data_IF_653282958743
#
_entry.id   IF_653282958743
#
_cell.length_a   1.000
_cell.length_b   1.000
_cell.length_c   1.000
_cell.angle_alpha   90.00
_cell.angle_beta   90.00
_cell.angle_gamma   90.00
#
_symmetry.space_group_name_H-M   'P 1'
#
loop_
_entity.id
_entity.type
_entity.pdbx_description
1 polymer ?
#
# COMPACT_ATOMS: atom_id res chain seq x y z
N UNK A 1 4.77 -15.83 9.80
CA UNK A 1 3.80 -14.47 9.89
C UNK A 1 4.14 -13.70 10.81
N UNK A 2 2.89 -14.54 11.74
CA UNK A 2 3.42 -13.56 13.54
C UNK A 2 4.61 -12.87 13.84
N UNK A 3 6.29 -14.13 14.14
CA UNK A 3 7.39 -13.28 14.39
C UNK A 3 7.53 -12.02 13.28
N UNK A 4 7.13 -12.31 12.44
CA UNK A 4 7.68 -10.83 11.33
C UNK A 4 6.48 -9.83 11.59
N UNK A 5 5.28 -9.49 11.95
CA UNK A 5 4.89 -8.53 12.64
C UNK A 5 5.50 -8.55 14.41
N UNK A 6 5.73 -9.08 14.66
CA UNK A 6 6.15 -9.09 15.82
C UNK A 6 7.26 -8.28 16.28
N UNK A 7 8.03 -8.76 15.21
CA UNK A 7 9.54 -7.56 15.15
C UNK A 7 9.32 -5.99 14.53
N UNK A 8 8.34 -5.76 14.15
CA UNK A 8 8.10 -4.78 13.61
C UNK A 8 7.77 -3.64 15.06
N UNK A 9 7.06 -4.52 16.15
CA UNK A 9 6.52 -3.66 17.35
C UNK A 9 7.49 -3.34 17.88
N UNK A 10 8.88 -4.98 17.90
CA UNK A 10 10.34 -4.60 18.68
C UNK A 10 10.76 -2.84 18.96
N UNK A 11 10.49 -2.41 17.70
CA UNK A 11 11.49 -1.39 17.20
C UNK A 11 10.89 0.09 17.47
N UNK A 12 9.66 -0.28 18.21
CA UNK A 12 8.99 0.77 18.80
C UNK A 12 8.00 1.29 20.12
N UNK A 13 8.88 0.16 20.93
CA UNK A 13 8.93 0.39 22.46
C UNK A 13 7.57 -0.21 22.95
N UNK A 14 6.51 -0.89 22.23
CA UNK A 14 5.08 -0.80 22.38
C UNK A 14 5.35 -1.99 22.25
N UNK A 15 4.67 -3.23 24.08
CA UNK A 15 4.55 -4.25 23.71
C UNK A 15 2.68 -4.00 23.54
N UNK A 16 2.42 -5.00 22.48
CA UNK A 16 0.98 -5.74 22.23
C UNK A 16 0.17 -5.21 20.89
N UNK A 17 0.31 -5.40 20.18
CA UNK A 17 -0.74 -5.44 19.18
C UNK A 17 -0.64 -5.85 17.58
N UNK A 18 0.08 -6.83 17.64
CA UNK A 18 -0.05 -7.12 15.77
C UNK A 18 -1.75 -7.66 15.69
N UNK A 19 -2.41 -7.24 16.25
CA UNK A 19 -4.12 -7.07 16.18
C UNK A 19 -4.85 -5.88 15.08
N UNK A 20 -3.86 -4.76 15.08
CA UNK A 20 -4.11 -3.68 14.33
C UNK A 20 -3.82 -3.74 12.80
N UNK A 21 -2.86 -4.85 12.53
CA UNK A 21 -2.62 -5.28 11.40
C UNK A 21 -3.20 -6.21 11.08
N UNK A 22 -3.89 -7.12 11.63
CA UNK A 22 -4.69 -8.32 11.75
C UNK A 22 -6.15 -7.99 11.45
N UNK A 23 -7.16 -6.71 12.04
CA UNK A 23 -7.89 -6.17 11.82
C UNK A 23 -7.98 -5.81 10.11
N UNK A 24 -6.89 -5.37 9.61
CA UNK A 24 -6.83 -4.19 8.23
C UNK A 24 -6.71 -5.51 7.24
N UNK A 25 -6.05 -6.57 7.56
CA UNK A 25 -5.58 -8.02 7.11
C UNK A 25 -6.32 -9.14 7.42
N UNK A 26 -7.71 -9.28 7.62
CA UNK A 26 -8.26 -10.72 8.26
C UNK A 26 -7.46 -11.77 7.65
N UNK A 27 -7.28 -11.83 6.61
CA UNK A 27 -6.65 -13.36 6.07
C UNK A 27 -5.63 -13.79 6.42
N UNK A 28 -4.40 -12.67 7.13
CA UNK A 28 -3.30 -13.48 8.10
C UNK A 28 -3.47 -13.73 9.34
N UNK A 29 -4.48 -13.57 9.44
CA UNK A 29 -5.38 -14.49 11.33
C UNK A 29 -4.79 -16.11 10.63
N UNK A 30 -5.40 -16.15 9.70
CA UNK A 30 -5.20 -18.00 9.30
C UNK A 30 -3.50 -18.13 8.91
N UNK A 31 -2.86 -17.60 8.90
CA UNK A 31 -1.13 -17.31 8.37
C UNK A 31 -0.44 -17.53 9.35
N UNK A 32 -0.91 -16.95 10.82
CA UNK A 32 0.38 -16.70 11.53
C UNK A 32 1.63 -17.78 11.63
N UNK A 33 0.62 -18.94 11.66
CA UNK A 33 1.77 -20.24 12.05
C UNK A 33 2.76 -20.17 10.89
N UNK A 34 2.44 -19.70 9.61
CA UNK A 34 3.24 -19.76 8.59
C UNK A 34 4.68 -19.04 8.26
N UNK A 35 5.50 -19.57 7.60
CA UNK A 35 6.69 -18.89 7.02
C UNK A 35 6.17 -17.76 6.16
N UNK A 36 6.87 -16.32 6.16
CA UNK A 36 6.21 -15.34 5.56
C UNK A 36 6.55 -15.78 4.00
N UNK A 37 7.83 -16.57 3.53
CA UNK A 37 8.58 -16.67 2.34
C UNK A 37 7.48 -18.06 2.03
N UNK A 38 6.76 -18.33 2.42
CA UNK A 38 5.72 -19.38 1.56
C UNK A 38 4.64 -18.86 1.51
N UNK A 39 4.07 -17.82 1.73
CA UNK A 39 3.05 -16.80 1.21
C UNK A 39 2.61 -16.53 -0.05
N UNK A 40 1.48 -16.30 -0.68
CA UNK A 40 1.51 -15.98 -2.09
C UNK A 40 2.07 -14.10 -2.07
N UNK A 41 2.11 -13.95 -3.24
CA UNK A 41 2.39 -12.62 -3.26
C UNK A 41 1.37 -11.65 -2.69
N UNK A 42 0.26 -11.99 -3.09
CA UNK A 42 -0.75 -10.80 -2.06
C UNK A 42 -0.72 -11.11 -0.71
N UNK A 43 -0.48 -12.36 -0.63
CA UNK A 43 -0.27 -12.50 1.55
C UNK A 43 0.75 -12.02 1.43
N UNK A 44 2.04 -11.94 1.15
CA UNK A 44 3.18 -11.36 1.20
C UNK A 44 3.35 -9.70 1.42
N UNK A 45 2.33 -8.79 0.23
CA UNK A 45 2.04 -7.55 0.12
C UNK A 45 1.27 -7.12 1.52
N UNK A 46 0.57 -8.04 1.83
CA UNK A 46 -0.31 -7.63 2.95
C UNK A 46 -0.22 -7.82 4.29
N UNK A 47 1.30 -8.95 4.63
CA UNK A 47 2.19 -8.61 5.79
C UNK A 47 2.87 -7.69 5.59
N UNK A 48 3.75 -6.93 4.61
CA UNK A 48 4.28 -5.93 4.31
C UNK A 48 3.78 -4.79 4.77
N UNK A 49 2.58 -4.23 4.02
CA UNK A 49 2.05 -3.40 4.71
C UNK A 49 1.55 -3.26 5.87
N UNK A 50 0.99 -4.72 6.55
CA UNK A 50 1.08 -4.84 7.98
C UNK A 50 1.62 -4.65 8.58
N UNK A 51 2.96 -4.94 8.51
CA UNK A 51 3.95 -4.46 9.23
C UNK A 51 4.80 -3.34 9.66
N UNK A 52 4.64 -2.38 8.47
CA UNK A 52 4.74 -0.86 7.90
C UNK A 52 3.68 -0.30 9.55
N UNK A 53 2.39 -0.65 9.06
CA UNK A 53 1.34 0.28 9.99
C UNK A 53 1.84 -0.20 11.43
N UNK A 54 2.55 -1.15 11.95
CA UNK A 54 2.63 -1.35 13.28
C UNK A 54 3.51 -0.77 13.90
N UNK A 55 4.03 0.07 12.87
CA UNK A 55 5.99 1.20 13.28
C UNK A 55 5.42 2.33 13.89
N UNK A 56 3.64 2.85 13.54
CA UNK A 56 3.26 3.83 13.28
C UNK A 56 3.71 4.94 12.39
N UNK A 57 3.53 4.82 11.35
CA UNK A 57 4.45 6.03 10.75
C UNK A 57 3.96 7.12 10.45
N UNK A 58 4.34 8.42 10.12
CA UNK A 58 3.73 9.37 9.27
C UNK A 58 3.69 9.08 8.08
N UNK A 59 3.42 8.35 7.64
CA UNK A 59 3.70 8.40 5.79
C UNK A 59 3.85 7.05 5.87
N UNK A 60 2.91 6.33 4.95
CA UNK A 60 3.24 5.31 4.27
C UNK A 60 3.43 5.74 2.71
N UNK A 61 4.60 4.94 2.35
CA UNK A 61 5.00 4.66 1.63
C UNK A 61 4.77 3.37 0.98
N UNK A 62 4.53 3.37 -0.46
CA UNK A 62 4.06 2.22 -1.51
C UNK A 62 4.42 2.27 -2.98
N UNK A 63 5.33 1.14 -3.56
CA UNK A 63 6.44 0.76 -4.58
C UNK A 63 5.52 -0.02 -5.13
N UNK A 64 4.98 0.11 -6.04
CA UNK A 64 3.94 -0.69 -6.92
C UNK A 64 3.34 -2.07 -6.13
N UNK A 65 2.43 -1.85 -5.03
CA UNK A 65 1.71 -2.49 -4.15
C UNK A 65 1.10 -3.83 -4.90
N UNK A 66 0.43 -3.28 -5.95
CA UNK A 66 -0.10 -4.39 -6.73
C UNK A 66 0.53 -5.29 -8.12
N UNK A 67 1.30 -4.84 -8.44
CA UNK A 67 2.91 -5.77 -9.33
C UNK A 67 2.34 -7.50 -8.68
N UNK A 68 2.04 -7.95 -10.41
CA UNK A 68 2.35 -9.60 -10.02
C UNK A 68 1.06 -10.26 -9.22
N UNK A 69 0.05 -9.02 -8.49
CA UNK A 69 -0.69 -9.60 -7.81
C UNK A 69 -2.25 -10.08 -8.11
N UNK A 70 -3.24 -10.64 -7.90
CA UNK A 70 -3.77 -11.60 -8.77
C UNK A 70 -5.54 -9.98 -8.40
N UNK A 71 -6.09 -10.20 -9.91
CA UNK A 71 -6.95 -9.29 -9.37
C UNK A 71 -7.89 -8.93 -7.90
N UNK A 72 -8.22 -10.23 -7.50
CA UNK A 72 -8.98 -10.04 -6.14
C UNK A 72 -8.28 -9.94 -4.51
N UNK A 73 -7.02 -10.05 -4.88
CA UNK A 73 -6.60 -9.51 -3.83
C UNK A 73 -5.87 -7.97 -4.22
N UNK A 74 -5.96 -7.57 -5.04
CA UNK A 74 -5.51 -6.16 -5.53
C UNK A 74 -6.50 -5.16 -4.74
N UNK A 75 -8.32 -5.62 -4.90
CA UNK A 75 -8.98 -4.82 -4.47
C UNK A 75 -8.81 -5.04 -3.00
N UNK A 76 -8.81 -5.93 -2.31
CA UNK A 76 -8.31 -6.02 -0.79
C UNK A 76 -7.68 -5.28 -0.25
N UNK A 77 -6.49 -5.18 -1.03
CA UNK A 77 -5.47 -3.72 -0.93
C UNK A 77 -5.43 -2.34 -1.43
N UNK A 78 -6.66 -2.19 -2.24
CA UNK A 78 -7.18 -0.93 -2.16
C UNK A 78 -7.97 -0.61 -1.46
N UNK A 79 -9.06 -1.37 -0.95
CA UNK A 79 -9.69 -1.15 0.33
C UNK A 79 -8.80 -0.80 1.44
N UNK A 80 -7.90 -1.67 1.91
CA UNK A 80 -7.01 -1.35 3.21
C UNK A 80 -6.57 0.33 2.63
N UNK A 81 -5.43 0.03 1.67
CA UNK A 81 -5.06 1.57 1.49
C UNK A 81 -6.16 2.70 1.67
N UNK A 82 -7.29 2.48 1.05
CA UNK A 82 -8.43 3.73 1.43
C UNK A 82 -8.72 3.84 3.18
N UNK A 83 -8.80 2.84 3.34
CA UNK A 83 -9.36 2.18 5.56
C UNK A 83 -7.95 3.45 5.71
N UNK A 84 -6.54 3.30 5.27
CA UNK A 84 -5.54 3.77 6.46
C UNK A 84 -5.75 5.04 5.79
N UNK A 85 -6.05 5.58 4.71
CA UNK A 85 -6.20 7.15 4.95
C UNK A 85 -6.95 7.49 4.91
N UNK A 86 -8.28 6.86 4.86
CA UNK A 86 -9.78 8.00 5.75
C UNK A 86 -9.55 7.90 7.29
N UNK A 87 -9.38 6.09 7.51
CA UNK A 87 -9.80 6.35 9.25
C UNK A 87 -8.95 6.20 9.94
N UNK A 88 -7.47 5.90 9.66
CA UNK A 88 -6.27 6.10 10.43
C UNK A 88 -5.69 7.57 10.08
N UNK A 89 -5.81 8.45 9.44
CA UNK A 89 -5.72 9.52 8.98
C UNK A 89 -3.91 9.46 8.40
N UNK A 90 -4.03 8.64 7.61
CA UNK A 90 -2.03 8.48 7.78
C UNK A 90 -2.13 8.60 5.98
N UNK A 91 -0.74 9.49 6.09
CA UNK A 91 -0.43 10.08 4.59
C UNK A 91 0.18 8.85 4.02
N UNK A 92 -0.45 8.84 2.69
CA UNK A 92 0.11 7.64 2.21
C UNK A 92 0.68 8.33 0.64
N UNK A 93 1.76 7.66 0.14
CA UNK A 93 2.90 7.85 -0.80
C UNK A 93 1.98 7.03 -1.93
N UNK A 94 1.58 6.85 -2.78
CA UNK A 94 1.75 5.70 -3.53
C UNK A 94 2.27 5.98 -5.41
N UNK A 95 3.38 5.24 -5.37
CA UNK A 95 4.28 4.97 -6.94
C UNK A 95 3.43 3.82 -7.36
N UNK A 96 3.22 4.04 -8.65
CA UNK A 96 2.27 3.15 -9.51
C UNK A 96 2.53 3.70 -10.85
N UNK A 97 1.95 2.45 -11.69
CA UNK A 97 1.73 2.38 -12.87
C UNK A 97 0.68 2.47 -13.91
N UNK A 98 -0.04 1.68 -13.03
CA UNK A 98 -1.55 1.66 -13.17
C UNK A 98 -2.66 2.74 -12.59
N UNK A 99 -2.68 3.73 -13.87
CA UNK A 99 -3.47 4.64 -13.75
C UNK A 99 -4.94 4.81 -13.00
N UNK A 100 -5.17 3.92 -13.31
CA UNK A 100 -6.49 3.31 -13.28
C UNK A 100 -6.45 3.46 -11.30
N UNK A 101 -5.33 2.55 -11.19
CA UNK A 101 -5.61 2.45 -9.82
C UNK A 101 -5.10 3.26 -8.49
N UNK A 102 -4.06 4.39 -9.05
CA UNK A 102 -3.98 5.15 -8.36
C UNK A 102 -5.03 6.47 -8.35
N UNK A 103 -5.51 6.18 -9.98
CA UNK A 103 -6.63 7.70 -9.79
C UNK A 103 -7.83 6.96 -8.74
N UNK A 104 -8.28 6.06 -8.33
CA UNK A 104 -8.90 5.40 -7.34
C UNK A 104 -9.09 5.92 -5.99
N UNK A 105 -7.58 5.92 -5.91
CA UNK A 105 -6.99 6.32 -4.29
C UNK A 105 -6.82 7.56 -3.56
N UNK A 106 -6.12 8.32 -5.06
CA UNK A 106 -4.88 9.48 -4.86
C UNK A 106 -6.01 10.76 -4.64
N UNK A 107 -5.42 11.24 -3.81
CA UNK A 107 -6.21 12.82 -3.76
C UNK A 107 -5.29 13.57 -5.00
N UNK A 108 -4.50 13.60 -4.44
CA UNK A 108 -3.35 14.36 -5.95
C UNK A 108 -2.47 13.78 -6.74
N UNK A 109 -1.61 14.08 -7.76
CA UNK A 109 -0.85 13.10 -8.35
C UNK A 109 0.68 14.06 -8.74
N UNK A 110 1.44 13.17 -8.95
CA UNK A 110 3.02 13.81 -9.60
C UNK A 110 3.48 12.97 -10.55
N UNK A 111 3.25 13.26 -11.68
CA UNK A 111 3.92 12.47 -13.26
C UNK A 111 5.50 12.45 -13.21
N UNK A 112 6.40 11.82 -13.09
CA UNK A 112 7.94 11.61 -13.10
C UNK A 112 8.57 10.77 -13.95
N UNK A 113 8.57 11.57 -15.27
CA UNK A 113 9.64 10.70 -15.72
C UNK A 113 10.88 11.38 -16.33
N UNK A 114 12.24 10.38 -16.47
CA UNK A 114 13.68 10.47 -16.50
C UNK A 114 13.95 11.08 -15.51
N UNK A 115 13.49 10.61 -14.11
CA UNK A 115 14.12 11.62 -13.14
C UNK A 115 13.74 13.24 -12.96
N UNK A 116 12.75 13.73 -13.36
CA UNK A 116 12.03 14.60 -13.58
C UNK A 116 10.47 14.85 -13.66
N UNK A 117 9.89 15.52 -12.57
CA UNK A 117 8.79 16.10 -12.27
C UNK A 117 8.19 16.89 -13.58
N UNK A 118 7.30 16.53 -14.12
CA UNK A 118 6.48 16.62 -15.88
C UNK A 118 5.24 17.48 -15.50
N UNK A 119 4.50 16.70 -14.72
CA UNK A 119 3.11 17.55 -14.36
C UNK A 119 2.86 16.65 -12.99
N UNK A 120 2.18 17.91 -12.43
CA UNK A 120 1.32 17.53 -10.98
C UNK A 120 0.20 18.67 -10.57
N UNK A 121 -0.66 17.78 -9.69
CA UNK A 121 -2.14 18.23 -9.40
C UNK A 121 -2.68 17.46 -8.80
N UNK A 122 -4.02 17.97 -8.77
CA UNK A 122 -5.27 17.58 -7.91
C UNK A 122 -5.79 16.07 -8.86
N UNK A 123 -6.19 14.73 -8.54
CA UNK A 123 -6.86 13.59 -9.12
C UNK A 123 -8.26 13.80 -9.75
N UNK A 124 -8.79 14.64 -9.04
CA UNK A 124 -10.04 15.18 -10.20
C UNK A 124 -10.11 16.10 -11.55
N UNK A 125 -8.49 16.80 -11.77
CA UNK A 125 -8.38 17.23 -12.73
C UNK A 125 -7.75 16.25 -13.46
N UNK A 126 -7.32 15.31 -13.24
CA UNK A 126 -6.43 14.49 -14.43
C UNK A 126 -6.79 13.84 -15.36
N UNK A 127 -6.20 14.41 -16.36
CA UNK A 127 -7.09 13.72 -18.04
C UNK A 127 -5.81 12.80 -18.57
N UNK A 128 -6.53 11.52 -19.10
CA UNK A 128 -6.17 10.44 -19.80
C UNK A 128 -4.53 11.28 -20.92
N UNK A 129 -5.30 12.41 -21.32
CA UNK A 129 -3.93 13.01 -22.26
C UNK A 129 -2.91 13.40 -21.71
N UNK A 130 -3.19 14.02 -20.36
CA UNK A 130 -1.52 14.93 -19.71
C UNK A 130 -0.67 13.28 -19.53
N UNK A 131 -1.23 12.29 -19.15
CA UNK A 131 -0.85 11.18 -18.74
C UNK A 131 -0.25 10.46 -20.40
N UNK A 132 -0.93 10.10 -20.79
CA UNK A 132 -0.24 9.63 -22.25
C UNK A 132 0.88 10.48 -23.13
N UNK A 133 0.50 11.34 -23.07
CA UNK A 133 1.79 12.46 -23.12
C UNK A 133 2.81 12.76 -23.13
N UNK A 134 2.62 12.66 -21.50
CA UNK A 134 3.84 12.32 -21.02
C UNK A 134 4.61 11.11 -20.24
N UNK A 135 4.00 9.56 -20.75
CA UNK A 135 4.89 8.32 -20.72
C UNK A 135 4.83 7.68 -21.67
N UNK A 136 4.34 7.94 -22.56
CA UNK A 136 4.77 7.41 -24.07
C UNK A 136 3.77 5.98 -24.12
N UNK A 137 2.50 5.50 -23.86
CA UNK A 137 1.81 4.55 -23.50
C UNK A 137 0.92 5.08 -25.30
#
# INVERSE_FOLDING_TARGET
VEENLRMALLGCGRADRIDDALELFPALKGLLGRKGGVLSGGEQQQLAIGRALLTRPKVLMLDEPTEGIQPSIVMEIEDSIRRIASELGLAVLLVEQYLDFAERLADAYVIMAKGAVVAAGVTSELRLETVKHHLSL
#
